data_IF_633236875309
#
_entry.id   IF_633236875309
#
_cell.length_a   1.000
_cell.length_b   1.000
_cell.length_c   1.000
_cell.angle_alpha   90.00
_cell.angle_beta   90.00
_cell.angle_gamma   90.00
#
_symmetry.space_group_name_H-M   'P 1'
#
loop_
_entity.id
_entity.type
_entity.pdbx_description
1 polymer ?
#
# COMPACT_ATOMS: atom_id res chain seq x y z
N UNK A 1 -20.87 41.98 -34.34
CA UNK A 1 -21.20 41.86 -33.14
C UNK A 1 -19.59 40.53 -33.24
N UNK A 2 -19.41 41.04 -32.01
CA UNK A 2 -18.11 40.46 -31.77
C UNK A 2 -18.52 38.84 -30.90
N UNK A 3 -17.95 38.21 -31.16
CA UNK A 3 -18.23 36.51 -30.63
C UNK A 3 -16.73 36.49 -28.95
N UNK A 4 -17.04 36.81 -27.73
CA UNK A 4 -15.77 36.28 -27.47
C UNK A 4 -15.68 34.87 -26.90
N UNK A 5 -14.75 34.24 -27.52
CA UNK A 5 -14.64 33.00 -27.69
C UNK A 5 -13.87 32.61 -25.75
N UNK A 6 -14.80 32.56 -24.37
CA UNK A 6 -14.22 31.80 -23.30
C UNK A 6 -13.39 30.72 -23.82
N UNK A 7 -11.90 30.72 -23.46
CA UNK A 7 -11.13 29.59 -23.66
C UNK A 7 -10.99 29.23 -21.89
N UNK A 8 -12.02 27.97 -21.60
CA UNK A 8 -11.64 27.32 -20.37
C UNK A 8 -10.21 26.63 -19.77
N UNK A 9 -9.81 27.34 -19.76
CA UNK A 9 -8.48 26.44 -19.24
C UNK A 9 -8.45 25.64 -18.24
N UNK A 10 -8.40 24.56 -18.83
CA UNK A 10 -8.83 23.35 -17.36
C UNK A 10 -6.63 23.37 -16.50
N UNK A 11 -6.97 24.06 -16.07
CA UNK A 11 -5.94 23.44 -14.88
C UNK A 11 -5.96 22.34 -14.20
N UNK A 12 -5.31 21.29 -14.76
CA UNK A 12 -5.31 20.50 -14.56
C UNK A 12 -4.08 20.62 -12.76
N UNK A 13 -4.58 20.64 -11.69
CA UNK A 13 -3.74 20.71 -10.75
C UNK A 13 -3.05 19.36 -10.75
N UNK A 14 -1.94 19.50 -10.63
CA UNK A 14 -0.72 18.27 -10.27
C UNK A 14 -0.99 17.65 -8.56
N UNK A 15 -2.40 17.50 -8.02
CA UNK A 15 -2.90 17.17 -7.21
C UNK A 15 -2.19 16.21 -6.14
N UNK A 16 -1.08 15.16 -6.72
CA UNK A 16 -0.71 13.90 -6.52
C UNK A 16 0.05 13.60 -5.66
N UNK A 17 1.10 14.24 -5.56
CA UNK A 17 2.35 14.60 -4.54
C UNK A 17 2.12 15.00 -2.92
N UNK A 18 1.02 16.31 -3.30
CA UNK A 18 0.50 16.93 -2.19
C UNK A 18 -0.35 15.67 -1.13
N UNK A 19 -1.24 14.64 -2.03
CA UNK A 19 -1.64 14.04 -1.08
C UNK A 19 -1.02 13.10 -0.33
N UNK A 20 -0.14 12.55 -0.65
CA UNK A 20 0.95 11.71 0.10
C UNK A 20 1.65 12.51 1.62
N UNK A 21 2.10 13.91 1.13
CA UNK A 21 3.19 14.46 1.75
C UNK A 21 2.24 15.50 3.08
N UNK A 22 1.06 15.57 2.53
CA UNK A 22 -0.02 15.71 3.10
C UNK A 22 -0.23 14.91 4.29
N UNK A 23 -0.82 13.54 4.18
CA UNK A 23 -0.77 12.24 4.83
C UNK A 23 0.61 11.93 5.26
N UNK A 24 1.58 12.38 5.19
CA UNK A 24 2.39 12.35 5.97
C UNK A 24 2.87 12.84 7.29
N UNK A 25 2.20 14.70 6.94
CA UNK A 25 2.39 15.46 7.94
C UNK A 25 1.04 15.08 9.13
N UNK A 26 -0.22 14.62 8.04
CA UNK A 26 -0.87 14.33 9.42
C UNK A 26 -0.70 13.27 10.34
N UNK A 27 -0.83 14.05 11.53
CA UNK A 27 -0.71 12.76 12.65
C UNK A 27 -1.09 11.77 12.96
N UNK A 28 -2.52 11.94 12.14
CA UNK A 28 -3.27 10.54 12.45
C UNK A 28 -3.82 9.38 11.54
N UNK A 29 -2.43 9.82 10.49
CA UNK A 29 -1.89 8.95 9.28
C UNK A 29 -0.97 8.07 9.66
N UNK A 30 -0.76 7.04 8.87
CA UNK A 30 0.49 5.93 8.77
C UNK A 30 0.81 5.79 7.00
N UNK A 31 1.24 7.18 6.24
CA UNK A 31 0.96 6.84 5.22
C UNK A 31 2.15 6.28 4.12
N UNK A 32 3.03 5.89 4.76
CA UNK A 32 4.16 4.99 4.56
C UNK A 32 4.86 4.44 5.46
N UNK A 33 5.42 3.54 4.99
CA UNK A 33 6.06 2.27 6.28
C UNK A 33 7.25 2.97 7.62
N UNK A 34 7.89 4.13 7.60
CA UNK A 34 8.65 4.42 8.01
C UNK A 34 8.08 5.86 9.01
N UNK A 35 6.76 5.96 9.05
CA UNK A 35 5.97 7.07 8.85
C UNK A 35 6.65 8.62 8.19
N UNK A 36 7.11 9.05 7.98
CA UNK A 36 8.11 9.74 7.38
C UNK A 36 9.25 9.57 6.09
N UNK A 37 9.71 10.21 5.26
CA UNK A 37 10.86 10.01 4.08
C UNK A 37 12.16 10.23 5.46
N UNK A 38 12.60 10.73 6.34
CA UNK A 38 13.66 10.45 7.12
C UNK A 38 13.79 9.23 8.21
N UNK A 39 12.76 8.32 7.89
CA UNK A 39 12.52 7.19 8.29
C UNK A 39 12.37 6.93 9.83
N UNK A 40 11.74 8.60 10.44
CA UNK A 40 12.04 8.09 12.04
C UNK A 40 10.99 7.17 12.68
N UNK A 41 10.18 6.56 11.77
CA UNK A 41 9.25 5.51 12.63
C UNK A 41 8.79 6.07 13.95
N UNK A 42 8.92 7.50 14.32
CA UNK A 42 7.88 8.47 15.15
C UNK A 42 6.52 8.62 15.26
N UNK A 43 5.59 8.59 16.09
CA UNK A 43 3.98 9.11 16.01
C UNK A 43 4.23 10.61 17.27
N UNK A 44 3.73 11.02 16.78
CA UNK A 44 3.53 12.46 17.51
C UNK A 44 2.03 12.37 18.37
N UNK A 45 1.46 11.16 18.17
CA UNK A 45 0.35 10.80 19.21
C UNK A 45 0.76 10.56 20.57
N UNK A 46 -0.26 11.02 21.31
CA UNK A 46 0.25 10.73 22.41
C UNK A 46 -1.32 10.60 23.37
N UNK A 47 -1.84 10.01 22.85
CA UNK A 47 -3.37 9.19 23.85
C UNK A 47 -2.52 8.11 24.31
N UNK A 48 -1.66 7.11 23.63
CA UNK A 48 -1.25 6.20 24.62
C UNK A 48 0.45 6.41 25.22
N UNK A 49 0.32 6.05 26.00
CA UNK A 49 1.08 6.67 27.08
C UNK A 49 1.40 6.03 28.87
N UNK A 50 2.98 6.12 29.61
CA UNK A 50 3.30 5.20 30.34
C UNK A 50 2.37 4.81 31.27
N UNK A 51 1.23 5.75 31.47
CA UNK A 51 -0.44 5.63 32.54
C UNK A 51 -0.85 4.68 32.39
N UNK A 52 -1.26 4.91 30.80
CA UNK A 52 -2.32 3.97 30.54
C UNK A 52 -1.97 2.40 29.48
N UNK A 53 -0.42 2.74 29.14
CA UNK A 53 -0.19 1.94 28.11
C UNK A 53 -0.72 -0.14 28.49
N UNK A 54 -1.13 0.05 29.73
CA UNK A 54 -1.37 -1.52 30.62
C UNK A 54 -2.21 -1.71 30.29
N UNK A 55 -3.32 -0.47 30.17
CA UNK A 55 -4.84 -0.68 29.59
C UNK A 55 -5.50 -1.08 28.87
N UNK A 56 -4.50 -0.80 27.20
CA UNK A 56 -4.39 -1.59 26.11
C UNK A 56 -5.29 -2.88 25.88
N UNK A 57 -6.32 -2.85 24.85
CA UNK A 57 -7.40 -3.89 24.76
C UNK A 57 -7.25 -4.25 23.47
N UNK A 58 -7.35 -5.72 23.05
CA UNK A 58 -7.73 -5.75 21.36
C UNK A 58 -9.10 -5.05 21.08
N UNK A 59 -8.86 -4.47 20.18
CA UNK A 59 -10.34 -3.89 19.73
C UNK A 59 -10.77 -4.96 18.67
N UNK A 60 -9.94 -5.46 17.42
CA UNK A 60 -10.33 -6.04 16.88
C UNK A 60 -9.14 -7.11 16.43
N UNK A 61 -9.55 -8.41 15.75
CA UNK A 61 -8.50 -9.12 14.89
C UNK A 61 -8.95 -9.46 13.51
N UNK A 62 -8.15 -9.64 12.62
CA UNK A 62 -8.10 -9.95 10.96
C UNK A 62 -7.43 -10.75 11.44
N UNK A 63 -8.09 -11.98 10.24
CA UNK A 63 -6.80 -13.06 9.77
C UNK A 63 -6.82 -13.12 8.36
N UNK A 64 -5.22 -12.98 7.88
CA UNK A 64 -5.00 -12.73 6.52
C UNK A 64 -5.52 -14.10 5.33
N UNK A 65 -5.60 -15.28 6.27
CA UNK A 65 -5.68 -16.74 5.92
C UNK A 65 -4.06 -17.50 5.96
N UNK A 66 -4.07 -18.87 5.65
CA UNK A 66 -2.75 -19.55 5.97
C UNK A 66 -1.62 -18.23 6.02
N UNK A 67 -0.70 -18.51 7.14
CA UNK A 67 0.65 -17.79 7.43
C UNK A 67 1.76 -18.99 7.48
N UNK A 68 2.20 -18.98 6.30
CA UNK A 68 3.51 -20.02 6.31
C UNK A 68 4.82 -19.80 6.50
N UNK A 69 5.06 -18.57 6.48
CA UNK A 69 6.29 -18.34 6.34
C UNK A 69 6.35 -16.62 7.62
N UNK A 70 5.64 -16.61 7.80
CA UNK A 70 4.99 -15.34 8.95
C UNK A 70 4.82 -13.88 7.77
N UNK A 71 4.06 -12.87 8.67
CA UNK A 71 3.33 -12.00 8.20
C UNK A 71 4.48 -10.75 8.88
N UNK A 72 5.05 -10.11 7.27
CA UNK A 72 6.23 -9.08 7.47
C UNK A 72 5.74 -7.65 6.94
N UNK A 73 4.63 -7.02 6.97
CA UNK A 73 3.88 -6.29 6.07
C UNK A 73 3.57 -5.10 7.47
N UNK A 74 4.30 -3.80 6.92
CA UNK A 74 4.33 -2.78 7.77
C UNK A 74 2.59 -2.20 7.22
N UNK A 75 1.71 -2.40 7.93
CA UNK A 75 0.38 -1.63 7.66
C UNK A 75 0.22 -0.57 7.41
N UNK A 76 -0.38 0.55 6.53
CA UNK A 76 -0.32 1.54 6.11
C UNK A 76 -1.79 1.78 6.10
N UNK A 77 -1.83 2.91 7.08
CA UNK A 77 -3.38 4.13 7.43
C UNK A 77 -3.35 4.90 6.59
N UNK A 78 -4.51 5.22 6.09
CA UNK A 78 -4.91 6.67 5.09
C UNK A 78 -6.37 6.82 4.83
N UNK A 79 -6.72 8.08 5.62
CA UNK A 79 -8.39 8.36 5.74
C UNK A 79 -9.13 7.59 6.50
N UNK A 80 -8.57 6.19 7.67
CA UNK A 80 -9.28 5.80 8.53
C UNK A 80 -9.49 4.29 7.72
N UNK A 81 -8.99 4.04 6.80
CA UNK A 81 -8.28 2.97 5.58
C UNK A 81 -7.21 2.35 6.47
N UNK A 82 -6.91 0.82 7.17
CA UNK A 82 -5.67 0.31 6.46
C UNK A 82 -5.63 -0.68 5.35
N UNK A 83 -4.38 -0.70 5.00
CA UNK A 83 -4.04 -1.01 3.88
C UNK A 83 -2.86 -2.25 4.54
N UNK A 84 -2.88 -3.09 4.09
CA UNK A 84 -1.76 -3.89 4.34
C UNK A 84 -1.83 -5.43 3.03
N UNK A 85 -1.02 -6.21 3.15
CA UNK A 85 -0.50 -7.27 2.18
C UNK A 85 -0.21 -8.44 3.08
N UNK A 86 -0.73 -9.25 2.62
CA UNK A 86 -0.77 -11.01 3.67
C UNK A 86 -0.45 -11.79 2.13
N UNK A 87 -0.38 -13.00 3.26
CA UNK A 87 0.37 -13.90 2.05
C UNK A 87 0.08 -14.53 1.17
N UNK A 88 0.49 -15.11 -0.19
CA UNK A 88 0.26 -14.96 -1.36
C UNK A 88 0.12 -13.11 -2.14
N UNK A 89 0.56 -12.66 -1.68
CA UNK A 89 0.37 -11.10 -1.92
C UNK A 89 -1.26 -10.59 -2.10
N UNK A 90 -1.96 -11.41 -1.39
CA UNK A 90 -3.21 -10.70 -0.80
C UNK A 90 -3.42 -9.59 -0.36
N UNK A 91 -3.81 -8.89 -1.02
CA UNK A 91 -4.08 -7.24 -0.47
C UNK A 91 -5.28 -7.01 0.43
N UNK A 92 -5.15 -6.18 1.51
CA UNK A 92 -6.34 -6.18 1.84
C UNK A 92 -7.02 -4.34 2.40
N UNK A 93 -7.67 -3.87 2.43
CA UNK A 93 -8.77 -2.60 2.78
C UNK A 93 -9.66 -3.17 3.77
N UNK A 94 -9.27 -2.34 5.35
CA UNK A 94 -9.85 -2.79 6.38
C UNK A 94 -10.20 -1.22 6.85
N UNK A 95 -11.47 -0.89 7.58
CA UNK A 95 -11.71 0.03 8.27
C UNK A 95 -10.46 -0.14 9.34
N UNK A 96 -10.04 0.81 9.68
CA UNK A 96 -9.00 1.19 10.57
C UNK A 96 -9.62 0.74 12.40
N UNK A 97 -10.53 1.60 12.27
CA UNK A 97 -10.90 1.28 13.93
C UNK A 97 -11.97 0.18 13.95
N UNK A 98 -12.53 -0.62 13.17
CA UNK A 98 -13.64 -1.98 13.47
C UNK A 98 -12.86 -3.27 12.91
N UNK A 99 -11.80 -3.03 11.94
CA UNK A 99 -11.59 -4.50 11.10
C UNK A 99 -11.99 -4.82 9.82
N UNK A 100 -12.96 -4.31 9.98
CA UNK A 100 -14.28 -4.66 8.81
C UNK A 100 -13.68 -4.60 7.63
N UNK A 101 -13.36 -5.72 6.73
CA UNK A 101 -12.69 -5.79 5.05
C UNK A 101 -13.83 -4.91 4.18
N UNK A 102 -13.29 -4.21 3.85
CA UNK A 102 -13.89 -2.55 2.85
C UNK A 102 -13.94 -3.34 1.38
N UNK A 103 -12.11 -3.89 0.90
CA UNK A 103 -11.88 -5.41 -0.19
C UNK A 103 -11.25 -5.83 0.13
N UNK A 104 -10.72 -6.90 -0.69
CA UNK A 104 -9.88 -7.88 -0.84
C UNK A 104 -9.08 -8.21 -2.49
N UNK A 105 -8.12 -8.22 -2.32
CA UNK A 105 -7.67 -8.12 -3.88
C UNK A 105 -6.47 -9.57 -3.65
N UNK A 106 -6.76 -10.21 -4.44
CA UNK A 106 -6.16 -11.59 -4.71
C UNK A 106 -5.38 -11.84 -6.55
N UNK A 107 -4.04 -11.24 -6.49
CA UNK A 107 -3.19 -11.53 -7.60
C UNK A 107 -3.66 -12.93 -7.97
N UNK A 108 -3.41 -13.30 -9.13
CA UNK A 108 -3.08 -14.41 -10.25
C UNK A 108 -1.99 -14.41 -10.69
N UNK A 109 -1.26 -14.78 -9.64
CA UNK A 109 0.37 -15.50 -9.55
C UNK A 109 0.60 -16.17 -10.27
N UNK A 110 1.93 -15.86 -11.38
CA UNK A 110 2.75 -17.14 -11.77
C UNK A 110 3.52 -18.62 -10.86
N UNK A 111 2.59 -19.88 -11.10
CA UNK A 111 2.90 -20.82 -10.70
C UNK A 111 4.70 -20.74 -10.08
N UNK A 112 5.30 -20.59 -11.02
CA UNK A 112 6.95 -20.37 -10.99
C UNK A 112 7.24 -19.56 -9.68
N UNK A 113 6.58 -19.19 -8.80
CA UNK A 113 6.55 -17.93 -7.63
C UNK A 113 6.92 -18.89 -6.65
N UNK A 114 6.37 -20.15 -6.18
CA UNK A 114 6.19 -20.82 -5.50
C UNK A 114 7.86 -21.73 -5.18
N UNK A 115 8.80 -21.85 -6.21
CA UNK A 115 10.16 -22.37 -6.28
C UNK A 115 10.97 -21.49 -5.59
N UNK A 116 10.39 -20.45 -5.10
CA UNK A 116 11.15 -18.87 -4.50
C UNK A 116 11.02 -19.49 -2.47
N UNK A 117 12.03 -19.58 -2.40
CA UNK A 117 11.96 -19.54 -0.57
C UNK A 117 11.24 -18.73 -0.30
N UNK A 118 11.53 -17.34 -0.02
CA UNK A 118 10.24 -16.13 -0.09
C UNK A 118 8.88 -15.64 -0.94
N UNK A 119 8.61 -16.97 -1.51
CA UNK A 119 7.16 -17.36 -2.39
C UNK A 119 6.18 -16.53 -1.67
N UNK A 120 5.88 -16.41 -0.17
CA UNK A 120 4.79 -15.55 0.18
C UNK A 120 5.08 -14.91 0.88
N UNK A 121 6.02 -14.08 1.28
CA UNK A 121 6.60 -13.07 2.13
C UNK A 121 6.53 -12.00 1.24
N UNK A 122 5.82 -10.75 1.65
CA UNK A 122 6.04 -9.54 0.99
C UNK A 122 6.15 -8.36 2.51
N UNK A 123 6.40 -7.55 2.38
CA UNK A 123 6.63 -6.37 3.33
C UNK A 123 5.61 -5.09 3.48
N UNK A 124 5.10 -4.94 2.20
CA UNK A 124 3.91 -3.78 2.46
C UNK A 124 3.19 -3.67 1.34
N UNK A 125 2.62 -2.15 1.29
CA UNK A 125 2.05 -1.85 0.36
C UNK A 125 2.30 -0.24 0.11
N UNK A 126 2.31 0.79 -0.79
CA UNK A 126 2.50 1.94 -1.15
C UNK A 126 1.02 2.57 -1.67
N UNK A 127 0.79 3.37 -1.19
CA UNK A 127 -0.59 4.12 -0.94
C UNK A 127 -0.78 5.64 -1.69
N UNK A 128 -1.31 5.80 -2.95
CA UNK A 128 -0.94 7.30 -3.16
C UNK A 128 -1.42 7.13 -4.73
N UNK A 129 -1.86 8.94 -4.84
CA UNK A 129 -2.60 8.61 -6.02
C UNK A 129 -3.81 8.10 -6.52
N UNK A 130 -5.27 7.73 -5.89
CA UNK A 130 -6.07 7.11 -5.74
C UNK A 130 -5.48 5.43 -6.10
N UNK A 131 -4.46 4.92 -5.60
CA UNK A 131 -4.29 3.41 -5.91
C UNK A 131 -3.85 3.09 -5.29
N UNK A 132 -3.62 1.67 -4.96
CA UNK A 132 -2.66 0.90 -3.86
C UNK A 132 -1.23 -0.02 -4.93
N UNK A 133 -0.03 0.11 -4.50
CA UNK A 133 0.71 -0.31 -5.63
C UNK A 133 1.20 -1.43 -4.33
N UNK A 134 1.69 -2.91 -5.50
CA UNK A 134 2.12 -3.56 -4.68
C UNK A 134 3.68 -4.52 -5.66
N UNK A 135 4.40 -4.49 -5.37
CA UNK A 135 5.78 -5.87 -5.76
C UNK A 135 5.11 -7.25 -5.67
N UNK A 136 5.04 -7.97 -6.47
CA UNK A 136 4.57 -9.20 -6.85
C UNK A 136 5.79 -10.18 -6.69
N UNK A 137 5.35 -11.72 -5.91
CA UNK A 137 6.54 -12.43 -5.59
C UNK A 137 7.03 -13.17 -6.89
N UNK A 138 6.52 -13.02 -8.23
CA UNK A 138 6.26 -13.08 -9.54
C UNK A 138 6.83 -12.12 -10.95
N UNK A 139 7.31 -11.24 -9.95
CA UNK A 139 8.30 -10.58 -10.59
C UNK A 139 7.19 -8.61 -10.97
N UNK A 140 6.17 -8.76 -10.84
CA UNK A 140 5.22 -7.67 -11.37
C UNK A 140 4.87 -6.67 -9.98
N UNK A 141 4.98 -5.29 -10.80
CA UNK A 141 4.06 -4.31 -10.16
C UNK A 141 2.78 -4.34 -10.68
N UNK A 142 2.13 -3.77 -9.43
CA UNK A 142 0.36 -4.23 -9.74
C UNK A 142 0.03 -3.05 -8.84
N UNK A 143 -0.96 -2.07 -9.30
CA UNK A 143 -2.19 -1.33 -9.08
C UNK A 143 -3.38 -1.48 -8.72
N UNK A 144 -4.29 -1.60 -8.09
CA UNK A 144 -5.18 -1.05 -7.82
C UNK A 144 -6.09 -0.20 -7.25
N UNK A 145 -6.72 0.03 -7.84
CA UNK A 145 -8.18 1.07 -7.60
C UNK A 145 -7.95 1.33 -5.67
N UNK A 146 -7.74 2.31 -5.30
CA UNK A 146 -7.69 2.49 -3.48
C UNK A 146 -9.01 2.58 -3.11
N UNK A 147 -10.28 2.53 -3.55
CA UNK A 147 -10.91 2.78 -3.00
C UNK A 147 -12.31 1.22 -3.27
N UNK A 148 -11.76 0.35 -4.54
CA UNK A 148 -12.47 -0.16 -5.11
C UNK A 148 -11.77 -1.61 -5.03
N UNK A 149 -10.47 -1.94 -4.65
CA UNK A 149 -9.41 -2.66 -4.93
C UNK A 149 -9.46 -3.30 -5.94
N UNK A 150 -10.33 -3.03 -7.16
CA UNK A 150 -10.11 -3.29 -8.37
C UNK A 150 -8.40 -3.00 -9.34
N UNK A 151 -8.39 -3.90 -9.80
CA UNK A 151 -7.08 -3.86 -10.60
C UNK A 151 -7.14 -2.69 -11.82
N UNK A 152 -6.11 -1.75 -11.57
CA UNK A 152 -5.92 -1.02 -12.39
C UNK A 152 -4.97 -1.10 -13.88
N UNK A 153 -3.64 -1.68 -13.25
CA UNK A 153 -2.82 -2.37 -14.43
C UNK A 153 -1.87 -3.53 -13.45
N UNK A 154 -1.34 -4.26 -14.36
CA UNK A 154 -0.27 -5.15 -14.01
C UNK A 154 0.66 -5.25 -14.90
N UNK A 155 2.34 -4.87 -14.37
CA UNK A 155 3.62 -4.78 -15.82
C UNK A 155 4.13 -6.41 -15.26
N UNK A 156 4.48 -6.99 -16.01
CA UNK A 156 5.69 -8.01 -15.47
C UNK A 156 6.97 -7.31 -15.99
N UNK A 157 7.85 -7.40 -14.99
CA UNK A 157 9.11 -6.00 -15.07
C UNK A 157 10.09 -7.34 -14.55
N UNK A 158 10.49 -8.53 -14.67
CA UNK A 158 11.58 -9.54 -14.38
C UNK A 158 11.28 -10.51 -15.84
N UNK A 159 12.34 -11.46 -16.74
CA UNK A 159 11.63 -12.65 -16.87
C UNK A 159 12.03 -13.66 -16.41
N UNK A 160 10.84 -14.08 -16.07
CA UNK A 160 10.31 -15.03 -15.08
C UNK A 160 11.39 -16.90 -15.55
N UNK A 161 11.81 -16.82 -16.73
CA UNK A 161 12.81 -17.71 -17.53
C UNK A 161 14.10 -17.30 -17.42
N UNK A 162 14.31 -16.58 -17.05
CA UNK A 162 15.81 -16.23 -17.59
C UNK A 162 16.44 -15.61 -16.16
N UNK A 163 15.76 -14.92 -15.08
CA UNK A 163 15.53 -14.15 -13.95
C UNK A 163 14.66 -15.45 -13.09
N UNK A 164 15.34 -16.40 -12.72
CA UNK A 164 14.62 -17.29 -11.58
C UNK A 164 15.40 -16.58 -10.21
N UNK A 165 13.69 -16.42 -9.68
CA UNK A 165 14.24 -15.80 -8.04
C UNK A 165 13.94 -14.57 -7.91
N UNK A 166 13.91 -13.67 -8.90
CA UNK A 166 13.87 -12.40 -9.21
C UNK A 166 12.44 -11.55 -9.01
N UNK A 167 12.31 -11.58 -7.82
CA UNK A 167 11.22 -11.18 -7.03
C UNK A 167 10.98 -9.99 -6.37
N UNK A 168 9.77 -9.08 -5.99
CA UNK A 168 9.42 -8.21 -5.50
C UNK A 168 8.73 -8.47 -3.72
N UNK A 169 9.58 -8.48 -2.58
CA UNK A 169 9.37 -8.59 -1.86
C UNK A 169 9.20 -7.14 -0.67
N UNK A 170 9.55 -6.01 -1.35
CA UNK A 170 9.57 -4.83 -0.89
C UNK A 170 8.27 -4.16 -1.32
N UNK A 171 7.58 -2.84 -0.73
CA UNK A 171 6.68 -2.20 -1.24
C UNK A 171 7.49 -1.62 -2.29
N UNK A 172 6.85 -1.12 -3.47
CA UNK A 172 7.37 0.14 -4.46
C UNK A 172 7.32 1.42 -4.29
N UNK A 173 8.53 2.19 -4.13
CA UNK A 173 8.26 3.55 -3.42
C UNK A 173 8.03 4.32 -4.71
N UNK A 174 6.73 5.61 -4.30
CA UNK A 174 6.58 6.65 -5.03
C UNK A 174 7.14 7.62 -5.15
N UNK A 175 8.07 8.17 -6.14
CA UNK A 175 8.17 9.55 -6.18
C UNK A 175 7.63 10.64 -7.40
N UNK A 176 6.58 11.23 -6.78
CA UNK A 176 5.91 12.25 -8.45
C UNK A 176 5.01 11.16 -8.96
N UNK A 177 5.03 10.98 -10.13
CA UNK A 177 5.08 10.01 -11.09
C UNK A 177 5.42 8.74 -11.59
N UNK A 178 6.57 8.63 -10.81
CA UNK A 178 7.77 7.17 -10.55
C UNK A 178 7.40 6.31 -9.65
N UNK A 179 7.00 5.33 -9.93
CA UNK A 179 7.45 3.95 -9.43
C UNK A 179 8.33 3.34 -9.49
N UNK A 180 8.96 2.92 -8.37
CA UNK A 180 10.62 1.99 -8.33
C UNK A 180 10.28 1.26 -7.59
N UNK A 181 11.38 -0.05 -7.08
CA UNK A 181 11.63 -0.85 -6.40
C UNK A 181 12.62 -1.59 -7.12
#
# INVERSE_FOLDING_TARGET
KIAVTMLFGMTMTASANETVMEAIANAKQWAIQTGDYANTRYSTLAQINKDNVKQLKVAWIHQPGSITQGLQATPIVVDGVMYYIGPDNNVFALKADTGEVIWRYTPKLNPIYKESFYASQSRGVTVGRGKVYIGSTDGRFIAVDQKTGKEVWNTQLTNLKTEFGALFTSPPQLAGDILFG
#
